data_IF_632215716545
#
_entry.id   IF_632215716545
#
_cell.length_a   1.000
_cell.length_b   1.000
_cell.length_c   1.000
_cell.angle_alpha   90.00
_cell.angle_beta   90.00
_cell.angle_gamma   90.00
#
_symmetry.space_group_name_H-M   'P 1'
#
loop_
_entity.id
_entity.type
_entity.pdbx_description
1 polymer ?
#
# COMPACT_ATOMS: atom_id res chain seq x y z
N UNK A 1 11.42 8.09 -6.23
CA UNK A 1 10.92 7.06 -5.00
C UNK A 1 12.22 6.66 -4.83
N UNK A 2 12.96 6.27 -3.41
CA UNK A 2 13.56 4.51 -3.60
C UNK A 2 12.83 3.75 -2.75
N UNK A 3 13.34 2.66 -3.44
CA UNK A 3 12.63 1.40 -2.60
C UNK A 3 13.14 0.74 -1.40
N UNK A 4 12.78 0.73 -0.01
CA UNK A 4 12.53 0.35 1.25
C UNK A 4 11.86 -0.95 1.97
N UNK A 5 12.98 -1.59 2.43
CA UNK A 5 12.20 -2.99 3.21
C UNK A 5 13.53 -2.67 4.91
N UNK A 6 12.23 -2.91 5.63
CA UNK A 6 12.58 -3.04 7.09
C UNK A 6 12.30 -3.80 8.27
N UNK A 7 12.72 -4.53 9.15
CA UNK A 7 12.10 -4.96 10.44
C UNK A 7 12.12 -4.11 11.29
N UNK A 8 11.38 -3.99 12.18
CA UNK A 8 12.04 -3.32 13.63
C UNK A 8 10.79 -2.97 14.65
N UNK A 9 10.84 -2.22 15.41
CA UNK A 9 9.69 -2.59 16.97
C UNK A 9 8.84 -1.52 16.62
N UNK A 10 7.85 -1.45 16.73
CA UNK A 10 7.07 -0.19 17.00
C UNK A 10 6.16 -0.79 17.80
N UNK A 11 5.82 -0.75 19.22
CA UNK A 11 5.33 -1.38 20.30
C UNK A 11 4.42 -0.50 20.89
N UNK A 12 4.56 0.84 20.29
CA UNK A 12 3.70 2.37 20.77
C UNK A 12 2.43 2.20 19.83
N UNK A 13 1.97 1.41 18.94
CA UNK A 13 0.64 1.61 17.82
C UNK A 13 1.05 -0.62 17.07
N UNK A 14 1.63 -1.08 16.56
CA UNK A 14 1.61 -1.93 15.68
C UNK A 14 0.57 -2.90 16.04
N UNK A 15 0.76 -3.54 17.31
CA UNK A 15 -0.34 -4.97 17.77
C UNK A 15 -1.50 -4.07 18.83
N UNK A 16 -2.26 -4.54 18.72
CA UNK A 16 -3.98 -4.13 19.49
C UNK A 16 -3.87 -2.56 19.50
N UNK A 17 -3.32 -1.74 18.50
CA UNK A 17 -3.44 -0.29 18.68
C UNK A 17 -2.43 -0.23 19.95
N UNK A 18 -1.11 -0.95 20.14
CA UNK A 18 -0.11 -0.81 21.04
C UNK A 18 -0.20 -1.30 22.61
N UNK A 19 -1.64 -1.97 22.54
CA UNK A 19 -1.96 -2.80 23.81
C UNK A 19 -0.97 -3.85 24.07
N UNK A 20 -0.32 -4.87 23.29
CA UNK A 20 0.51 -5.78 23.40
C UNK A 20 1.98 -4.89 22.72
N UNK A 21 3.05 -5.32 23.66
CA UNK A 21 4.47 -5.18 23.62
C UNK A 21 5.26 -6.52 22.93
N UNK A 22 6.36 -5.86 22.63
CA UNK A 22 6.90 -7.20 22.26
C UNK A 22 7.75 -7.90 23.43
N UNK A 23 7.63 -9.14 22.96
CA UNK A 23 8.19 -10.69 24.29
C UNK A 23 9.35 -10.65 23.35
N UNK A 24 10.71 -9.83 23.79
CA UNK A 24 12.24 -9.94 23.45
C UNK A 24 12.58 -11.34 24.46
N UNK A 25 11.58 -12.11 24.79
CA UNK A 25 12.58 -13.16 25.27
C UNK A 25 12.37 -14.32 23.68
N UNK A 26 11.35 -14.03 22.94
CA UNK A 26 11.13 -14.81 21.53
C UNK A 26 11.70 -14.32 20.09
N UNK A 27 13.11 -13.34 20.53
CA UNK A 27 13.88 -13.24 19.50
C UNK A 27 14.69 -14.67 19.21
N UNK A 28 15.19 -14.35 18.06
CA UNK A 28 15.44 -13.50 16.97
C UNK A 28 13.83 -13.33 16.37
N UNK A 29 13.24 -12.39 15.59
CA UNK A 29 12.71 -11.95 14.67
C UNK A 29 12.97 -12.00 13.55
N UNK A 30 12.50 -12.91 12.15
CA UNK A 30 13.12 -13.59 11.51
C UNK A 30 12.18 -12.48 10.30
N UNK A 31 12.66 -12.13 9.47
CA UNK A 31 11.82 -11.63 8.06
C UNK A 31 12.87 -11.95 7.16
N UNK A 32 12.24 -13.09 5.64
CA UNK A 32 12.67 -13.59 4.86
C UNK A 32 12.40 -12.64 3.51
N UNK A 33 13.18 -12.37 2.28
CA UNK A 33 12.99 -12.03 1.30
C UNK A 33 13.54 -12.64 0.20
N UNK A 34 12.61 -12.41 -1.23
CA UNK A 34 13.08 -13.22 -2.66
C UNK A 34 12.42 -12.03 -3.27
N UNK A 35 12.88 -12.44 -4.73
CA UNK A 35 12.89 -11.81 -6.02
C UNK A 35 13.84 -10.33 -6.17
N UNK A 36 13.37 -9.38 -5.25
CA UNK A 36 13.79 -8.10 -5.23
C UNK A 36 13.86 -7.95 -6.76
N UNK A 37 12.43 -8.11 -7.46
CA UNK A 37 12.31 -7.09 -8.68
C UNK A 37 11.92 -5.69 -9.20
N UNK A 38 12.64 -5.33 -9.98
CA UNK A 38 12.30 -3.84 -10.34
C UNK A 38 12.58 -3.58 -11.47
N UNK A 39 11.28 -3.31 -12.38
CA UNK A 39 10.97 -2.99 -13.53
C UNK A 39 9.95 -1.15 -12.91
N UNK A 40 10.97 -0.32 -13.57
CA UNK A 40 10.96 1.29 -13.13
C UNK A 40 11.41 2.17 -14.25
N UNK A 41 10.92 2.97 -14.20
CA UNK A 41 11.44 4.38 -15.01
C UNK A 41 12.64 4.78 -13.55
N UNK A 42 13.75 5.06 -14.08
CA UNK A 42 14.93 5.01 -13.30
C UNK A 42 15.13 7.08 -13.65
N UNK A 43 15.27 7.64 -12.66
CA UNK A 43 14.83 9.04 -12.25
C UNK A 43 15.61 9.43 -11.14
N UNK A 44 17.02 10.44 -11.37
CA UNK A 44 17.33 11.26 -10.64
C UNK A 44 16.54 11.81 -9.40
N UNK A 45 17.14 11.95 -8.01
CA UNK A 45 16.71 12.81 -6.84
C UNK A 45 15.68 14.06 -7.76
N UNK A 46 16.78 15.14 -8.86
CA UNK A 46 16.66 16.07 -9.18
C UNK A 46 15.77 15.92 -10.21
N UNK A 47 15.55 14.60 -11.13
CA UNK A 47 14.37 14.76 -12.23
C UNK A 47 13.54 14.99 -11.81
N UNK A 48 12.45 15.47 -12.77
CA UNK A 48 10.89 16.16 -12.14
C UNK A 48 10.06 14.64 -12.80
N UNK A 49 10.41 14.48 -14.17
CA UNK A 49 9.52 13.50 -15.11
C UNK A 49 10.89 12.06 -15.32
N UNK A 50 9.75 11.30 -15.58
CA UNK A 50 10.41 9.84 -16.27
C UNK A 50 10.74 10.25 -17.95
N UNK A 51 11.88 10.04 -18.74
CA UNK A 51 12.42 10.41 -19.62
C UNK A 51 11.87 9.71 -20.69
N UNK A 52 10.71 8.39 -20.50
CA UNK A 52 10.27 7.00 -20.75
C UNK A 52 8.93 7.40 -21.02
N UNK A 53 8.35 8.22 -20.20
CA UNK A 53 6.97 8.76 -19.53
C UNK A 53 6.38 8.46 -21.06
N UNK A 54 5.51 7.58 -20.62
CA UNK A 54 3.88 7.17 -21.88
C UNK A 54 4.60 6.22 -22.92
N UNK A 55 5.42 5.84 -22.73
CA UNK A 55 6.40 4.23 -23.54
C UNK A 55 6.30 3.20 -22.86
N UNK A 56 6.36 3.01 -21.44
CA UNK A 56 6.42 2.30 -20.88
C UNK A 56 4.85 1.02 -20.87
N UNK A 57 5.10 -0.63 -20.51
CA UNK A 57 4.22 -0.89 -20.58
C UNK A 57 2.93 -0.73 -19.63
N UNK A 58 3.74 -0.27 -18.48
CA UNK A 58 2.30 -0.16 -17.22
C UNK A 58 1.91 1.54 -17.90
N UNK A 59 2.36 2.34 -19.21
CA UNK A 59 1.69 3.38 -19.32
C UNK A 59 0.55 2.99 -20.38
N UNK A 60 0.71 1.92 -20.70
CA UNK A 60 -0.13 1.39 -22.18
C UNK A 60 -1.67 1.35 -21.35
N UNK A 61 -2.80 1.37 -22.41
CA UNK A 61 -4.72 1.53 -21.86
C UNK A 61 -5.01 0.00 -21.56
N UNK A 62 -4.36 -0.64 -21.35
CA UNK A 62 -4.28 -1.77 -20.42
C UNK A 62 -4.78 -1.65 -19.01
N UNK A 63 -3.83 -0.77 -18.88
CA UNK A 63 -3.07 -0.53 -17.39
C UNK A 63 -3.59 0.68 -16.69
N UNK A 64 -4.62 1.30 -17.55
CA UNK A 64 -4.93 2.79 -16.43
C UNK A 64 -6.35 2.73 -16.07
N UNK A 65 -6.58 1.46 -15.81
CA UNK A 65 -7.71 1.28 -15.13
C UNK A 65 -7.70 -0.65 -14.53
N UNK A 66 -8.09 -0.68 -13.38
CA UNK A 66 -8.12 -2.22 -12.95
C UNK A 66 -9.22 -2.60 -14.16
N UNK A 67 -9.56 -3.97 -14.26
CA UNK A 67 -10.10 -5.03 -15.19
C UNK A 67 -11.49 -5.37 -13.87
N UNK A 68 -12.53 -5.43 -14.79
CA UNK A 68 -13.76 -6.02 -13.70
C UNK A 68 -13.74 -7.37 -13.33
N UNK A 69 -12.52 -8.32 -13.09
CA UNK A 69 -12.52 -9.09 -12.37
C UNK A 69 -11.24 -8.82 -10.76
N UNK A 70 -10.60 -7.91 -11.30
CA UNK A 70 -9.56 -7.08 -9.90
C UNK A 70 -10.48 -6.30 -9.38
N UNK A 71 -11.13 -5.53 -10.03
CA UNK A 71 -12.28 -5.03 -8.94
C UNK A 71 -13.52 -5.53 -8.03
N UNK A 72 -13.28 -7.00 -8.50
CA UNK A 72 -14.43 -7.90 -7.85
C UNK A 72 -13.58 -8.55 -7.19
N UNK A 73 -12.32 -8.62 -6.85
CA UNK A 73 -11.11 -9.20 -6.01
C UNK A 73 -11.03 -8.51 -4.88
N UNK A 74 -10.65 -6.99 -5.41
CA UNK A 74 -10.64 -6.21 -4.41
C UNK A 74 -11.58 -5.67 -3.26
N UNK A 75 -13.45 -5.23 -3.98
CA UNK A 75 -14.27 -5.70 -3.56
C UNK A 75 -14.66 -6.61 -2.40
N UNK A 76 -13.95 -7.69 -2.53
CA UNK A 76 -14.35 -9.08 -1.74
C UNK A 76 -13.24 -8.90 -0.86
N UNK A 77 -12.15 -8.29 -0.96
CA UNK A 77 -11.22 -8.26 0.55
C UNK A 77 -11.84 -6.87 0.82
N UNK A 78 -12.29 -5.59 0.68
CA UNK A 78 -12.93 -4.83 1.63
C UNK A 78 -14.12 -5.20 1.94
N UNK A 79 -14.79 -5.90 2.18
CA UNK A 79 -16.03 -6.52 2.37
C UNK A 79 -15.93 -7.50 3.89
N UNK A 80 -14.61 -8.48 3.74
CA UNK A 80 -14.13 -9.96 4.11
C UNK A 80 -13.10 -9.66 5.22
N UNK A 81 -12.27 -8.48 5.09
CA UNK A 81 -10.62 -8.63 5.28
C UNK A 81 -10.48 -7.27 6.22
N UNK A 82 -11.19 -6.19 5.35
CA UNK A 82 -10.97 -5.27 5.89
C UNK A 82 -11.04 -4.94 7.55
N UNK A 83 -10.54 -4.64 8.18
CA UNK A 83 -10.82 -4.17 9.98
C UNK A 83 -10.47 -2.52 9.86
N UNK A 84 -9.83 -2.16 9.53
CA UNK A 84 -9.70 -0.54 9.30
C UNK A 84 -9.88 0.01 7.86
N UNK A 85 -10.58 1.16 7.63
CA UNK A 85 -10.41 1.90 6.21
C UNK A 85 -10.62 3.50 6.58
N UNK A 86 -9.87 3.77 6.57
CA UNK A 86 -10.08 5.93 6.51
C UNK A 86 -11.18 6.46 5.66
N UNK A 87 -11.62 5.79 4.78
CA UNK A 87 -12.57 6.37 3.53
C UNK A 87 -13.98 6.12 4.61
N UNK A 88 -13.90 5.33 5.48
CA UNK A 88 -14.90 5.21 6.70
C UNK A 88 -15.16 6.11 7.85
N UNK A 89 -13.94 5.73 8.10
CA UNK A 89 -13.53 6.53 9.80
C UNK A 89 -14.12 8.15 9.91
N UNK A 90 -15.41 8.04 10.48
CA UNK A 90 -16.11 9.39 10.14
C UNK A 90 -15.51 10.23 10.98
N UNK A 91 -14.94 9.62 12.63
CA UNK A 91 -14.66 10.26 13.46
C UNK A 91 -12.78 10.85 13.20
N UNK A 92 -12.26 10.61 12.22
CA UNK A 92 -10.76 10.98 12.02
C UNK A 92 -11.12 11.92 10.68
N UNK A 93 -12.45 11.33 9.78
CA UNK A 93 -12.89 12.43 8.34
C UNK A 93 -14.25 12.64 8.39
N UNK A 94 -14.26 13.66 9.19
CA UNK A 94 -15.54 13.97 9.43
C UNK A 94 -16.73 14.00 8.23
N UNK A 95 -15.84 14.88 6.71
CA UNK A 95 -16.04 14.68 5.42
C UNK A 95 -14.91 13.71 4.62
N UNK A 96 -15.71 13.06 3.82
CA UNK A 96 -15.41 11.71 3.28
C UNK A 96 -14.14 12.02 2.32
N UNK A 97 -12.38 12.05 2.20
CA UNK A 97 -11.70 11.93 1.21
C UNK A 97 -12.58 11.57 -0.02
N UNK A 98 -12.10 12.65 -1.47
CA UNK A 98 -12.47 12.66 -2.15
C UNK A 98 -12.11 10.93 -3.31
N UNK A 99 -10.75 10.75 -3.39
CA UNK A 99 -10.55 9.70 -4.16
C UNK A 99 -11.50 8.01 -3.44
N UNK A 100 -11.84 8.48 -2.26
CA UNK A 100 -12.32 7.10 -1.75
C UNK A 100 -13.14 6.51 -2.53
N UNK A 101 -14.34 7.62 -2.82
CA UNK A 101 -15.21 6.83 -4.50
C UNK A 101 -14.24 6.82 -5.66
N UNK A 102 -13.28 6.91 -6.48
CA UNK A 102 -12.74 6.45 -7.51
C UNK A 102 -12.11 5.43 -6.76
N UNK A 103 -11.51 4.87 -5.73
CA UNK A 103 -10.76 3.68 -5.61
C UNK A 103 -11.73 2.74 -5.20
N UNK A 104 -13.20 3.18 -5.12
CA UNK A 104 -13.99 2.22 -4.59
C UNK A 104 -13.87 1.43 -3.28
N UNK A 105 -13.22 2.40 -2.57
CA UNK A 105 -13.11 2.17 -0.69
C UNK A 105 -14.54 2.29 -0.12
N UNK A 106 -15.60 2.43 -0.75
CA UNK A 106 -16.94 2.60 -0.06
C UNK A 106 -18.08 2.19 -1.03
#
# INVERSE_FOLDING_TARGET
MKIYSSLWNADDWATRGGLEKTDWSKAPFVASYRSFHVDGCEASVNARFCATQGKRWWDQREFQDLDGLQYRRMSWVRQKYTIYNYCTDRSRYPTMPSECKMDRDV
#
